data_IF_412583310537
#
_entry.id   IF_412583310537
#
_cell.length_a   1.000
_cell.length_b   1.000
_cell.length_c   1.000
_cell.angle_alpha   90.00
_cell.angle_beta   90.00
_cell.angle_gamma   90.00
#
_symmetry.space_group_name_H-M   'P 1'
#
loop_
_entity.id
_entity.type
_entity.pdbx_description
1 polymer ?
#
# COMPACT_ATOMS: atom_id res chain seq x y z
N UNK A 1 -3.14 10.29 28.97
CA UNK A 1 -2.20 9.42 27.72
C UNK A 1 -2.14 7.99 27.92
N UNK A 2 -2.20 7.28 26.37
CA UNK A 2 -3.12 6.16 25.98
C UNK A 2 -2.15 5.81 25.65
N UNK A 3 -2.56 3.64 25.69
CA UNK A 3 -1.32 2.24 25.64
C UNK A 3 -0.44 2.55 24.25
N UNK A 4 -1.52 3.38 23.57
CA UNK A 4 -0.85 3.13 21.93
C UNK A 4 0.61 4.38 21.58
N UNK A 5 0.56 5.10 22.76
CA UNK A 5 2.36 6.20 23.17
C UNK A 5 3.49 5.20 23.17
N UNK A 6 3.22 3.79 23.58
CA UNK A 6 4.21 3.07 24.13
C UNK A 6 4.65 1.68 23.48
N UNK A 7 3.16 1.46 22.37
CA UNK A 7 3.19 0.06 22.04
C UNK A 7 3.21 0.09 20.21
N UNK A 8 4.38 -0.28 19.77
CA UNK A 8 3.82 0.40 18.13
C UNK A 8 2.87 -0.79 17.60
N UNK A 9 2.59 -1.83 18.06
CA UNK A 9 1.50 -2.46 16.98
C UNK A 9 0.24 -1.95 17.38
N UNK A 10 0.07 -0.68 18.35
CA UNK A 10 -1.19 -0.29 18.43
C UNK A 10 -1.71 0.43 17.15
N UNK A 11 -1.30 0.85 16.18
CA UNK A 11 -1.42 2.16 15.15
C UNK A 11 -1.41 1.58 14.40
N UNK A 12 -1.81 0.13 14.53
CA UNK A 12 -2.62 -0.52 12.94
C UNK A 12 -2.90 -1.81 12.93
N UNK A 13 -3.78 -1.82 14.12
CA UNK A 13 -4.77 -2.77 14.66
C UNK A 13 -6.03 -2.31 13.96
N UNK A 14 -6.23 -3.28 13.28
CA UNK A 14 -7.86 -3.13 12.50
C UNK A 14 -8.73 -3.66 12.91
N UNK A 15 -9.74 -4.15 14.06
CA UNK A 15 -10.57 -5.21 14.64
C UNK A 15 -12.31 -4.76 13.13
N UNK A 16 -12.11 -5.87 12.52
CA UNK A 16 -13.52 -5.50 11.64
C UNK A 16 -14.97 -4.93 12.60
N UNK A 17 -15.10 -5.45 13.43
CA UNK A 17 -16.13 -5.79 14.35
C UNK A 17 -16.37 -4.31 15.20
N UNK A 18 -15.04 -3.68 15.38
CA UNK A 18 -14.86 -2.30 16.07
C UNK A 18 -14.31 -1.21 15.28
N UNK A 19 -14.88 -1.41 14.20
CA UNK A 19 -14.44 -0.11 13.06
C UNK A 19 -14.74 1.10 13.73
N UNK A 20 -15.85 1.53 14.58
CA UNK A 20 -15.73 2.94 15.64
C UNK A 20 -14.66 2.90 16.59
N UNK A 21 -14.38 2.21 17.26
CA UNK A 21 -12.97 2.19 17.98
C UNK A 21 -11.98 2.58 17.23
N UNK A 22 -11.73 1.93 16.19
CA UNK A 22 -10.35 2.19 15.49
C UNK A 22 -10.54 3.25 14.88
N UNK A 23 -11.71 3.56 14.20
CA UNK A 23 -11.72 5.69 13.87
C UNK A 23 -11.28 6.51 14.70
N UNK A 24 -11.93 6.12 15.81
CA UNK A 24 -11.31 7.30 16.86
C UNK A 24 -10.13 7.20 18.09
N UNK A 25 -9.63 5.82 17.83
CA UNK A 25 -8.31 5.89 18.60
C UNK A 25 -7.45 5.21 18.33
N UNK A 26 -7.45 4.77 17.19
CA UNK A 26 -5.95 4.43 15.94
C UNK A 26 -4.88 5.60 15.41
N UNK A 27 -4.41 6.39 16.23
CA UNK A 27 -3.56 7.09 15.35
C UNK A 27 -2.69 7.38 14.14
N UNK A 28 -2.49 5.89 13.42
CA UNK A 28 -1.63 6.28 12.13
C UNK A 28 -2.37 5.50 11.25
N UNK A 29 -3.20 4.42 11.10
CA UNK A 29 -3.76 3.85 10.54
C UNK A 29 -4.38 4.21 9.57
N UNK A 30 -6.01 5.06 10.54
CA UNK A 30 -7.08 5.49 9.64
C UNK A 30 -6.92 7.01 9.13
N UNK A 31 -5.75 7.38 9.55
CA UNK A 31 -5.13 8.59 9.36
C UNK A 31 -4.76 8.78 7.94
N UNK A 32 -3.53 7.59 7.83
CA UNK A 32 -2.41 7.20 6.69
C UNK A 32 -3.54 6.61 5.48
N UNK A 33 -4.30 5.77 5.55
CA UNK A 33 -5.62 5.24 4.86
C UNK A 33 -7.12 6.42 3.94
N UNK A 34 -6.26 7.36 4.67
CA UNK A 34 -7.32 8.23 4.70
C UNK A 34 -9.09 7.50 4.66
N UNK A 35 -9.61 7.47 5.88
CA UNK A 35 -10.38 6.43 6.47
C UNK A 35 -11.09 7.21 7.22
N UNK A 36 -11.03 8.64 8.02
CA UNK A 36 -11.40 8.93 8.92
C UNK A 36 -12.65 10.45 7.73
N UNK A 37 -13.26 10.10 7.86
CA UNK A 37 -14.65 11.25 6.98
C UNK A 37 -14.58 12.77 7.35
N UNK A 38 -14.27 13.38 6.44
CA UNK A 38 -14.12 14.91 6.47
C UNK A 38 -12.68 15.49 6.90
N UNK A 39 -11.50 14.43 7.26
CA UNK A 39 -10.26 14.37 7.18
C UNK A 39 -9.16 13.83 6.71
N UNK A 40 -9.84 13.28 5.08
CA UNK A 40 -9.23 13.25 4.44
C UNK A 40 -7.98 14.12 3.49
N UNK A 41 -7.07 13.61 3.71
CA UNK A 41 -5.47 14.67 3.55
C UNK A 41 -5.53 14.17 1.73
N UNK A 42 -5.48 15.14 0.77
CA UNK A 42 -5.01 15.32 -0.50
C UNK A 42 -3.85 14.79 -1.04
N UNK A 43 -2.61 15.95 0.10
CA UNK A 43 -1.35 15.31 -0.35
C UNK A 43 -0.96 13.96 -0.02
N UNK A 44 -1.20 13.59 1.02
CA UNK A 44 -1.08 11.89 0.98
C UNK A 44 -1.12 11.34 -0.25
N UNK A 45 -2.43 11.27 -0.78
CA UNK A 45 -2.89 10.93 -1.86
C UNK A 45 -1.90 11.45 -3.14
N UNK A 46 -1.57 12.53 -3.13
CA UNK A 46 -0.67 12.69 -4.35
C UNK A 46 0.45 12.07 -4.42
N UNK A 47 1.32 12.22 -2.98
CA UNK A 47 2.53 11.50 -2.84
C UNK A 47 1.98 10.11 -3.10
N UNK A 48 0.96 9.48 -2.79
CA UNK A 48 1.24 8.17 -3.00
C UNK A 48 1.00 7.64 -4.54
N UNK A 49 0.18 8.61 -5.15
CA UNK A 49 -0.18 7.92 -6.41
C UNK A 49 1.55 8.63 -7.52
N UNK A 50 2.44 9.82 -6.90
CA UNK A 50 3.38 10.09 -7.61
C UNK A 50 4.69 8.50 -7.74
N UNK A 51 4.28 7.41 -7.12
CA UNK A 51 5.52 6.39 -7.19
C UNK A 51 5.32 5.91 -8.37
N UNK A 52 6.38 5.36 -8.75
CA UNK A 52 7.03 4.98 -10.38
C UNK A 52 6.92 3.55 -9.84
N UNK A 53 6.89 2.97 -9.02
CA UNK A 53 6.51 1.31 -8.95
C UNK A 53 6.59 1.39 -7.44
N UNK A 54 5.06 0.34 -7.11
CA UNK A 54 5.07 -0.18 -5.93
C UNK A 54 4.73 -1.75 -6.04
N UNK A 55 6.00 -2.53 -5.34
CA UNK A 55 5.78 -4.04 -5.54
C UNK A 55 5.40 -4.27 -4.03
N UNK A 56 4.38 -5.04 -4.02
CA UNK A 56 3.55 -5.37 -2.58
C UNK A 56 4.02 -7.12 -3.02
N UNK A 57 4.63 -7.76 -1.83
CA UNK A 57 4.70 -9.15 -1.49
C UNK A 57 4.01 -9.66 -0.32
N UNK A 58 3.22 -10.59 -0.70
CA UNK A 58 2.86 -11.80 0.03
C UNK A 58 3.15 -12.96 0.21
N UNK A 59 3.31 -13.49 1.43
CA UNK A 59 3.86 -14.52 1.96
C UNK A 59 2.55 -15.71 2.07
N UNK A 60 2.79 -16.68 1.36
CA UNK A 60 1.40 -17.78 1.44
C UNK A 60 1.61 -18.69 2.19
N UNK A 61 2.42 -18.84 3.22
CA UNK A 61 2.20 -19.37 4.60
C UNK A 61 2.77 -18.21 5.45
N UNK A 62 2.10 -16.95 5.62
CA UNK A 62 1.64 -15.88 6.80
C UNK A 62 1.32 -16.47 7.83
N UNK A 63 1.86 -16.21 8.76
CA UNK A 63 1.07 -16.81 10.21
C UNK A 63 1.44 -15.11 10.89
N UNK A 64 1.81 -14.74 10.60
CA UNK A 64 2.13 -13.20 11.74
C UNK A 64 1.16 -12.26 10.98
N UNK A 65 0.70 -11.51 9.60
CA UNK A 65 0.07 -10.72 9.15
C UNK A 65 -1.17 -11.29 9.17
N UNK A 66 -2.52 -11.40 9.60
CA UNK A 66 -3.83 -11.49 9.66
C UNK A 66 -4.82 -10.44 9.15
N UNK A 67 -5.55 -10.42 8.65
CA UNK A 67 -4.99 -11.57 6.97
C UNK A 67 -4.20 -10.84 6.29
N UNK A 68 -3.41 -12.31 5.60
CA UNK A 68 -2.41 -12.25 4.34
C UNK A 68 -2.58 -11.16 3.29
N UNK A 69 -3.83 -11.03 3.08
CA UNK A 69 -3.88 -10.14 1.89
C UNK A 69 -4.14 -8.58 2.09
N UNK A 70 -3.89 -8.63 3.74
CA UNK A 70 -3.45 -6.98 4.08
C UNK A 70 -2.00 -6.89 3.72
N UNK A 71 -0.90 -7.61 3.05
CA UNK A 71 -0.13 -7.23 1.72
C UNK A 71 -0.31 -6.41 0.92
N UNK A 72 -1.44 -6.88 0.38
CA UNK A 72 -1.70 -6.86 -0.57
C UNK A 72 -3.12 -5.80 -0.73
N UNK A 73 -3.70 -5.05 0.72
CA UNK A 73 -4.44 -4.37 0.82
C UNK A 73 -5.94 -4.42 0.91
N UNK A 74 -5.94 -5.85 0.52
CA UNK A 74 -7.48 -6.64 0.80
C UNK A 74 -7.21 -6.79 2.54
N UNK A 75 -8.78 -6.76 2.74
CA UNK A 75 -8.95 -7.05 4.56
C UNK A 75 -10.80 -7.62 4.47
N UNK A 76 -11.46 -7.65 5.36
CA UNK A 76 -12.24 -8.01 6.01
C UNK A 76 -13.55 -6.80 5.42
N UNK A 77 -14.51 -7.31 5.13
CA UNK A 77 -15.42 -6.11 5.63
C UNK A 77 -15.98 -5.38 7.14
N UNK A 78 -16.03 -4.02 6.42
CA UNK A 78 -16.52 -3.14 8.28
C UNK A 78 -17.75 -4.15 8.59
N UNK A 79 -17.33 -4.89 9.81
CA UNK A 79 -18.57 -5.16 11.03
C UNK A 79 -18.30 -6.44 10.76
N UNK A 80 -17.77 -7.52 10.05
CA UNK A 80 -17.66 -8.88 9.74
C UNK A 80 -16.19 -9.12 9.11
N UNK A 81 -16.36 -10.64 9.60
CA UNK A 81 -14.93 -11.46 9.74
C UNK A 81 -15.23 -12.51 8.33
N UNK A 82 -16.20 -12.35 7.48
CA UNK A 82 -16.29 -12.93 6.76
C UNK A 82 -15.66 -12.83 5.40
N UNK A 83 -16.28 -13.23 3.88
CA UNK A 83 -15.35 -13.67 3.01
C UNK A 83 -14.04 -12.02 2.70
N UNK A 84 -12.91 -12.77 2.58
CA UNK A 84 -11.88 -10.98 2.73
C UNK A 84 -12.05 -10.40 0.70
N UNK A 85 -12.18 -9.66 1.11
CA UNK A 85 -12.42 -7.95 0.00
C UNK A 85 -11.08 -8.04 -0.69
N UNK A 86 -10.86 -8.55 -2.19
CA UNK A 86 -9.86 -8.08 -2.61
C UNK A 86 -9.48 -6.53 -2.86
N UNK A 87 -8.43 -5.98 -2.76
CA UNK A 87 -8.10 -4.50 -2.86
C UNK A 87 -9.03 -3.73 -3.48
N UNK A 88 -9.28 -4.59 -5.07
CA UNK A 88 -10.42 -4.08 -5.71
C UNK A 88 -11.61 -3.32 -5.42
N UNK A 89 -12.00 -4.43 -4.60
CA UNK A 89 -13.05 -4.65 -3.51
C UNK A 89 -13.40 -3.61 -2.83
N UNK A 90 -12.46 -3.49 -2.27
CA UNK A 90 -12.48 -2.30 -1.03
C UNK A 90 -13.15 -0.83 -1.38
N UNK A 91 -13.06 0.13 -0.50
CA UNK A 91 -13.77 1.00 -0.54
C UNK A 91 -12.67 2.23 -0.39
N UNK A 92 -11.44 1.78 0.31
CA UNK A 92 -10.06 2.87 -0.24
C UNK A 92 -9.60 2.81 -1.29
N UNK A 93 -9.81 1.46 -2.48
CA UNK A 93 -9.36 1.37 -4.18
C UNK A 93 -10.50 1.94 -4.64
N UNK A 94 -12.18 1.71 -4.93
CA UNK A 94 -12.91 2.24 -5.18
C UNK A 94 -13.13 3.59 -5.37
N UNK A 95 -13.38 4.30 -4.12
CA UNK A 95 -13.07 6.12 -3.86
C UNK A 95 -11.63 6.46 -4.14
N UNK A 96 -10.78 5.41 -4.44
CA UNK A 96 -9.38 5.80 -4.53
C UNK A 96 -8.97 6.95 -3.13
N UNK A 97 -9.20 6.72 -2.22
CA UNK A 97 -8.50 7.38 -0.93
C UNK A 97 -7.04 8.06 -0.77
N UNK A 98 -6.25 7.08 -1.24
CA UNK A 98 -5.17 7.02 -1.43
C UNK A 98 -4.09 7.26 -2.53
N UNK A 99 -4.83 7.04 -3.84
CA UNK A 99 -4.47 7.14 -5.00
C UNK A 99 -3.54 5.69 -5.68
N UNK A 100 -4.33 5.13 -4.75
CA UNK A 100 -3.78 3.71 -5.11
C UNK A 100 -4.29 3.32 -7.18
N UNK A 101 -5.60 3.95 -7.10
CA UNK A 101 -6.41 3.07 -8.33
C UNK A 101 -5.49 3.86 -9.62
N UNK A 102 -5.03 4.57 -9.66
CA UNK A 102 -4.20 4.75 -10.99
C UNK A 102 -3.17 4.34 -10.75
N UNK A 103 -2.09 3.74 -9.74
CA UNK A 103 -1.13 3.42 -9.76
C UNK A 103 -1.43 1.63 -10.63
N UNK A 104 -2.69 1.34 -9.86
CA UNK A 104 -2.90 -0.20 -10.31
C UNK A 104 -3.28 0.34 -12.21
N UNK A 105 -4.34 0.96 -12.17
CA UNK A 105 -4.44 1.08 -13.43
C UNK A 105 -3.70 1.70 -14.86
N UNK A 106 -2.92 2.07 -14.10
CA UNK A 106 -1.66 1.99 -14.82
C UNK A 106 -0.46 1.24 -14.88
N UNK A 107 -0.28 0.18 -14.19
CA UNK A 107 0.43 -1.27 -13.98
C UNK A 107 1.34 -0.93 -13.49
N UNK A 108 1.48 0.64 -12.50
CA UNK A 108 2.53 0.85 -11.97
C UNK A 108 2.97 -0.16 -10.15
N UNK A 109 1.84 -1.05 -10.17
CA UNK A 109 1.64 -1.92 -8.91
C UNK A 109 1.80 -3.17 -9.52
N UNK A 110 3.02 -4.02 -8.53
CA UNK A 110 3.30 -5.69 -9.20
C UNK A 110 3.07 -6.25 -7.84
N UNK A 111 1.72 -7.12 -8.06
CA UNK A 111 1.02 -7.86 -7.01
C UNK A 111 2.21 -9.43 -6.79
N UNK A 112 2.54 -9.36 -5.83
CA UNK A 112 3.44 -10.56 -6.11
C UNK A 112 3.15 -11.63 -4.91
N UNK A 113 3.29 -12.71 -5.41
CA UNK A 113 2.46 -13.93 -4.46
C UNK A 113 3.95 -15.30 -4.11
N UNK A 114 4.61 -15.19 -3.28
CA UNK A 114 5.85 -15.93 -2.93
C UNK A 114 5.13 -17.39 -1.88
N UNK A 115 5.50 -18.84 -1.93
CA UNK A 115 5.60 -19.91 -1.16
C UNK A 115 6.93 -19.34 0.09
N UNK A 116 6.79 -19.28 1.29
CA UNK A 116 7.26 -19.84 2.43
C UNK A 116 6.14 -18.53 3.54
N UNK A 117 6.78 -18.59 4.96
CA UNK A 117 6.40 -17.89 6.12
C UNK A 117 7.02 -16.68 5.85
N UNK A 118 6.61 -15.46 6.91
CA UNK A 118 6.44 -14.52 6.90
C UNK A 118 8.38 -14.01 6.84
N UNK A 119 8.24 -13.02 6.22
CA UNK A 119 9.75 -12.62 5.59
C UNK A 119 10.89 -13.82 5.61
N UNK A 120 10.23 -14.52 4.68
CA UNK A 120 11.35 -15.45 4.38
C UNK A 120 11.21 -15.68 2.94
N UNK A 121 12.11 -15.10 2.14
CA UNK A 121 12.52 -15.31 0.98
C UNK A 121 13.38 -15.89 0.16
N UNK A 122 13.09 -16.74 -0.81
CA UNK A 122 14.58 -16.99 -1.24
C UNK A 122 15.07 -16.10 -2.13
N UNK A 123 16.76 -16.18 -2.01
CA UNK A 123 17.40 -15.70 -3.04
C UNK A 123 17.17 -15.54 -4.81
N UNK A 124 16.84 -16.48 -4.68
CA UNK A 124 15.68 -16.55 -6.66
C UNK A 124 14.65 -15.04 -6.73
N UNK A 125 13.69 -15.26 -5.36
CA UNK A 125 12.60 -14.64 -5.39
C UNK A 125 13.40 -12.88 -5.18
N UNK A 126 14.24 -12.77 -4.28
CA UNK A 126 15.12 -11.17 -4.27
C UNK A 126 15.29 -11.10 -5.24
N UNK A 127 16.48 -11.82 -6.22
CA UNK A 127 16.76 -11.16 -7.51
C UNK A 127 15.52 -11.36 -8.50
N UNK A 128 15.02 -11.50 -8.45
CA UNK A 128 13.64 -11.65 -9.61
C UNK A 128 12.80 -10.55 -8.99
N UNK A 129 12.04 -10.22 -7.70
CA UNK A 129 11.08 -9.26 -7.41
C UNK A 129 11.47 -8.13 -6.93
N UNK A 130 12.72 -7.63 -6.26
CA UNK A 130 13.34 -7.02 -5.68
C UNK A 130 14.23 -6.51 -6.16
N UNK A 131 15.52 -6.99 -6.54
CA UNK A 131 16.75 -6.24 -7.11
C UNK A 131 16.64 -5.56 -8.69
N UNK A 132 15.84 -5.81 -9.34
CA UNK A 132 15.31 -5.38 -10.56
C UNK A 132 14.98 -3.23 -9.97
N UNK A 133 14.19 -3.18 -9.42
CA UNK A 133 13.84 -2.08 -8.65
C UNK A 133 15.02 -1.13 -8.06
N UNK A 134 16.21 -2.03 -7.64
CA UNK A 134 17.32 -1.47 -7.12
C UNK A 134 18.23 -1.18 -7.81
N UNK A 135 18.44 -1.40 -8.72
CA UNK A 135 19.64 -1.31 -10.21
C UNK A 135 18.98 0.27 -10.23
N UNK A 136 20.15 0.97 -10.92
CA UNK A 136 20.01 2.62 -10.89
C UNK A 136 19.36 2.27 -12.63
N UNK A 137 18.33 2.52 -13.03
CA UNK A 137 18.10 3.14 -14.46
C UNK A 137 19.19 3.81 -14.29
N UNK A 138 19.86 4.04 -15.63
CA UNK A 138 20.74 5.06 -16.18
C UNK A 138 20.03 5.72 -16.52
N UNK A 139 20.48 6.78 -16.39
CA UNK A 139 19.68 8.72 -16.45
C UNK A 139 19.49 8.87 -17.88
N UNK A 140 19.86 7.98 -18.84
CA UNK A 140 19.48 7.87 -19.88
C UNK A 140 18.01 7.68 -20.50
N UNK A 141 17.26 6.97 -19.97
CA UNK A 141 15.71 6.53 -20.09
C UNK A 141 14.75 7.24 -19.32
N UNK A 142 15.31 8.74 -18.64
CA UNK A 142 14.32 9.96 -18.12
C UNK A 142 14.82 10.40 -18.63
N UNK A 143 13.62 10.55 -19.79
CA UNK A 143 13.31 11.54 -20.94
C UNK A 143 13.52 13.23 -20.30
N UNK A 144 14.39 13.91 -20.49
CA UNK A 144 14.53 15.75 -20.13
C UNK A 144 13.32 15.80 -20.35
N UNK A 145 12.72 16.39 -19.38
CA UNK A 145 11.15 17.34 -19.86
C UNK A 145 11.76 18.50 -19.25
N UNK A 146 12.01 19.35 -19.47
CA UNK A 146 12.31 21.22 -19.57
C UNK A 146 11.04 21.11 -17.92
N UNK A 147 11.55 21.10 -16.95
CA UNK A 147 10.49 21.38 -16.00
C UNK A 147 9.88 22.97 -16.40
N UNK A 148 10.02 23.99 -17.04
CA UNK A 148 9.41 25.24 -17.04
C UNK A 148 8.64 25.40 -18.69
N UNK A 149 8.90 24.57 -19.24
CA UNK A 149 7.92 23.66 -20.83
C UNK A 149 7.33 23.00 -20.88
N UNK A 150 7.13 22.09 -19.89
CA UNK A 150 6.97 20.72 -20.32
C UNK A 150 7.03 20.92 -21.98
N UNK A 151 7.90 20.59 -22.87
CA UNK A 151 8.29 20.14 -24.06
C UNK A 151 9.52 19.10 -24.05
N UNK A 152 9.81 18.53 -24.84
CA UNK A 152 10.96 17.49 -25.32
C UNK A 152 12.07 18.75 -25.56
N UNK A 153 13.23 18.41 -25.27
CA UNK A 153 14.06 19.04 -25.64
C UNK A 153 14.39 18.52 -27.28
N UNK A 154 14.45 19.61 -28.26
CA UNK A 154 14.55 18.87 -29.55
C UNK A 154 16.32 18.86 -29.73
N UNK A 155 16.88 18.06 -29.96
CA UNK A 155 18.00 17.76 -30.52
C UNK A 155 18.41 18.01 -32.05
#
# INVERSE_FOLDING_TARGET
MTLQDHLAPSGYLKIPTEMKKYLESSKYLPKLNNEIPGQRNSTYKERFASLHNLVLIMFEDDKVIVPKDSSWFGFYPDGDFGPLLTVRETKLFKEDWIGLKPLVDTGKVEFVSIDGAHLRMSNVDIVKYVVPYLQNQSSSEQKRFNRKTKEPLRT
#
